data_IF_308281521601
#
_entry.id   IF_308281521601
#
_cell.length_a   1.000
_cell.length_b   1.000
_cell.length_c   1.000
_cell.angle_alpha   90.00
_cell.angle_beta   90.00
_cell.angle_gamma   90.00
#
_symmetry.space_group_name_H-M   'P 1'
#
loop_
_entity.id
_entity.type
_entity.pdbx_description
1 polymer ?
#
# COMPACT_ATOMS: atom_id res chain seq x y z
N UNK A 1 -8.70 -26.14 8.42
CA UNK A 1 -9.85 -25.94 7.52
C UNK A 1 -10.87 -25.03 8.13
N UNK A 2 -11.28 -24.88 9.10
CA UNK A 2 -12.61 -24.40 9.66
C UNK A 2 -11.95 -22.65 9.88
N UNK A 3 -10.42 -23.08 10.16
CA UNK A 3 -10.53 -21.33 10.78
C UNK A 3 -10.30 -20.99 8.95
N UNK A 4 -9.79 -21.31 7.92
CA UNK A 4 -9.76 -20.91 6.59
C UNK A 4 -11.57 -20.35 6.14
N UNK A 5 -12.61 -21.50 6.57
CA UNK A 5 -13.96 -21.03 6.45
C UNK A 5 -14.55 -19.83 7.03
N UNK A 6 -13.93 -19.88 8.47
CA UNK A 6 -14.56 -19.09 9.15
C UNK A 6 -13.84 -17.48 8.80
N UNK A 7 -12.65 -17.59 8.36
CA UNK A 7 -12.13 -16.19 7.99
C UNK A 7 -12.78 -15.61 6.88
N UNK A 8 -12.73 -16.82 5.94
CA UNK A 8 -13.91 -16.21 4.45
C UNK A 8 -15.04 -15.64 4.76
N UNK A 9 -15.66 -16.23 5.51
CA UNK A 9 -17.49 -15.94 6.18
C UNK A 9 -17.45 -14.25 6.71
N UNK A 10 -16.11 -14.24 7.58
CA UNK A 10 -15.53 -12.87 8.30
C UNK A 10 -15.34 -11.82 7.11
N UNK A 11 -14.26 -12.20 6.19
CA UNK A 11 -14.12 -11.70 4.88
C UNK A 11 -15.38 -10.98 4.18
N UNK A 12 -16.29 -11.98 4.02
CA UNK A 12 -17.83 -11.25 3.31
C UNK A 12 -18.36 -10.52 4.19
N UNK A 13 -18.23 -10.63 6.03
CA UNK A 13 -18.91 -9.92 6.58
C UNK A 13 -18.47 -8.33 6.14
N UNK A 14 -17.25 -8.19 6.15
CA UNK A 14 -16.41 -6.74 6.14
C UNK A 14 -16.75 -6.13 5.28
N UNK A 15 -16.55 -6.82 3.73
CA UNK A 15 -17.47 -6.28 2.56
C UNK A 15 -18.42 -5.56 2.95
N UNK A 16 -19.60 -6.56 3.13
CA UNK A 16 -20.53 -5.88 3.42
C UNK A 16 -21.01 -4.53 4.31
N UNK A 17 -20.33 -4.57 5.52
CA UNK A 17 -20.16 -3.67 5.98
C UNK A 17 -19.57 -2.43 5.23
N UNK A 18 -18.29 -2.30 4.69
CA UNK A 18 -17.75 -1.38 3.67
C UNK A 18 -18.81 -0.85 2.76
N UNK A 19 -20.04 -1.88 2.29
CA UNK A 19 -20.59 -1.16 0.99
C UNK A 19 -21.43 -0.25 2.06
N UNK A 20 -22.11 -0.70 3.66
CA UNK A 20 -22.84 0.38 4.02
C UNK A 20 -22.13 1.36 4.65
N UNK A 21 -20.61 1.79 4.59
CA UNK A 21 -20.23 2.92 5.42
C UNK A 21 -20.18 2.67 6.38
N UNK A 22 -19.65 1.57 6.99
CA UNK A 22 -19.64 0.97 8.45
C UNK A 22 -18.25 0.82 8.56
N UNK A 23 -17.19 1.82 8.39
CA UNK A 23 -15.45 1.29 8.76
C UNK A 23 -15.10 0.76 10.21
N UNK A 24 -16.10 1.66 11.19
CA UNK A 24 -15.95 1.24 12.57
C UNK A 24 -15.87 -0.25 12.77
N UNK A 25 -16.69 -0.62 12.62
CA UNK A 25 -17.11 -2.15 12.86
C UNK A 25 -16.35 -2.85 11.71
N UNK A 26 -16.31 -2.57 10.12
CA UNK A 26 -15.78 -3.59 9.18
C UNK A 26 -14.13 -3.57 9.92
N UNK A 27 -13.60 -2.50 10.26
CA UNK A 27 -11.77 -2.96 10.76
C UNK A 27 -12.18 -3.89 11.94
N UNK A 28 -13.43 -3.79 12.91
CA UNK A 28 -13.16 -4.27 13.90
C UNK A 28 -12.95 -5.67 13.80
N UNK A 29 -14.11 -6.25 12.83
CA UNK A 29 -14.04 -7.48 12.28
C UNK A 29 -13.21 -7.98 11.69
N UNK A 30 -12.61 -7.16 10.62
CA UNK A 30 -11.40 -7.57 9.86
C UNK A 30 -10.13 -7.68 10.81
N UNK A 31 -9.83 -7.09 11.75
CA UNK A 31 -8.67 -7.61 13.31
C UNK A 31 -8.96 -8.70 13.40
N UNK A 32 -10.50 -9.74 13.90
CA UNK A 32 -10.50 -10.59 14.35
C UNK A 32 -10.79 -11.57 13.57
N UNK A 33 -10.45 -11.87 11.96
CA UNK A 33 -9.64 -13.11 11.55
C UNK A 33 -8.76 -13.61 11.58
N UNK A 34 -9.04 -14.88 12.09
CA UNK A 34 -8.18 -15.91 12.29
C UNK A 34 -7.11 -16.11 11.41
N UNK A 35 -7.30 -16.50 10.11
CA UNK A 35 -6.38 -16.03 9.15
C UNK A 35 -5.37 -15.15 8.51
N UNK A 36 -4.08 -14.68 9.15
CA UNK A 36 -3.03 -13.95 8.70
C UNK A 36 -2.90 -13.46 7.34
N UNK A 37 -3.25 -13.95 6.66
CA UNK A 37 -3.11 -13.15 4.96
C UNK A 37 -4.53 -12.86 4.84
N UNK A 38 -5.60 -13.43 5.50
CA UNK A 38 -7.28 -12.86 5.07
C UNK A 38 -7.59 -11.94 5.79
N UNK A 39 -7.22 -11.82 7.08
CA UNK A 39 -7.20 -10.44 7.92
C UNK A 39 -6.22 -9.50 7.26
N UNK A 40 -4.91 -9.39 6.70
CA UNK A 40 -4.33 -8.62 6.50
C UNK A 40 -5.26 -7.68 5.43
N UNK A 41 -5.55 -8.91 4.42
CA UNK A 41 -6.20 -8.40 2.89
C UNK A 41 -7.39 -7.72 3.18
N UNK A 42 -8.22 -8.23 4.45
CA UNK A 42 -9.57 -7.47 4.93
C UNK A 42 -9.19 -5.81 5.49
N UNK A 43 -8.39 -5.77 6.31
CA UNK A 43 -7.41 -4.60 6.83
C UNK A 43 -7.70 -3.28 5.84
N UNK A 44 -6.62 -3.90 4.66
CA UNK A 44 -6.52 -3.38 3.74
C UNK A 44 -7.42 -3.12 2.93
N UNK A 45 -8.51 -3.78 2.74
CA UNK A 45 -9.71 -3.02 1.75
C UNK A 45 -10.04 -2.07 2.64
N UNK A 46 -10.63 -2.36 4.13
CA UNK A 46 -11.36 -1.08 5.13
C UNK A 46 -10.74 0.19 4.68
N UNK A 47 -8.74 0.07 4.78
CA UNK A 47 -8.53 1.18 4.80
C UNK A 47 -8.12 1.84 3.61
N UNK A 48 -8.15 1.18 2.34
CA UNK A 48 -8.04 2.44 1.04
C UNK A 48 -9.70 2.46 0.89
N UNK A 49 -10.53 1.49 1.45
CA UNK A 49 -12.43 2.70 0.92
C UNK A 49 -12.42 3.80 1.90
N UNK A 50 -11.60 3.56 3.56
CA UNK A 50 -11.34 4.66 3.96
C UNK A 50 -11.11 6.24 3.15
N UNK A 51 -9.41 5.62 2.68
CA UNK A 51 -9.23 6.70 2.11
C UNK A 51 -9.99 7.42 0.92
N UNK A 52 -10.41 6.52 0.14
CA UNK A 52 -11.18 6.99 -1.01
C UNK A 52 -12.07 7.55 -0.78
N UNK A 53 -13.07 7.66 0.37
CA UNK A 53 -13.97 8.24 1.09
C UNK A 53 -14.00 9.66 1.74
N UNK A 54 -12.65 9.89 1.86
CA UNK A 54 -12.14 11.25 2.54
C UNK A 54 -12.36 10.71 4.01
N UNK A 55 -11.78 9.61 4.82
CA UNK A 55 -12.29 9.21 6.19
C UNK A 55 -10.83 9.34 6.63
N UNK A 56 -10.67 9.85 7.82
CA UNK A 56 -9.20 9.98 8.54
C UNK A 56 -8.98 7.89 8.29
N UNK A 57 -7.76 7.77 7.50
CA UNK A 57 -7.34 6.39 7.67
C UNK A 57 -5.86 5.81 8.43
N UNK A 58 -5.51 7.31 8.51
CA UNK A 58 -4.01 7.05 9.55
C UNK A 58 -3.55 5.51 10.24
N UNK A 59 -4.48 5.54 11.12
CA UNK A 59 -4.59 4.34 12.32
C UNK A 59 -4.75 3.47 11.59
N UNK A 60 -5.92 3.54 10.79
CA UNK A 60 -6.25 1.84 10.53
C UNK A 60 -5.04 1.69 9.04
N UNK A 61 -4.31 2.63 8.68
CA UNK A 61 -3.14 1.87 7.81
C UNK A 61 -2.23 1.45 8.50
N UNK A 62 -1.78 1.93 9.64
CA UNK A 62 -0.58 1.75 10.59
C UNK A 62 -0.70 0.20 11.12
N UNK A 63 -2.31 0.00 11.28
CA UNK A 63 -2.60 -1.48 12.01
C UNK A 63 -2.25 -2.50 10.90
N UNK A 64 -2.74 -2.07 9.74
CA UNK A 64 -3.24 -2.61 8.41
C UNK A 64 -1.44 -3.13 8.42
N UNK A 65 -0.73 -2.11 8.14
CA UNK A 65 1.02 -2.53 7.87
C UNK A 65 1.23 -3.30 8.79
N UNK A 66 0.99 -3.03 10.47
CA UNK A 66 1.54 -4.23 11.32
C UNK A 66 0.70 -5.90 11.08
N UNK A 67 -0.42 -5.77 10.52
CA UNK A 67 -1.08 -6.84 10.01
C UNK A 67 -0.70 -7.68 9.13
N UNK A 68 0.04 -6.80 8.00
CA UNK A 68 0.77 -7.31 6.58
C UNK A 68 2.41 -7.97 7.24
N UNK A 69 2.91 -7.41 8.39
CA UNK A 69 4.28 -7.83 8.95
C UNK A 69 3.81 -9.35 9.58
N UNK A 70 2.45 -9.61 9.97
CA UNK A 70 2.53 -10.53 11.10
C UNK A 70 2.30 -11.84 10.00
N UNK A 71 2.30 -11.43 8.65
CA UNK A 71 2.27 -12.77 7.62
C UNK A 71 3.17 -13.60 7.91
N UNK A 72 3.03 -14.84 7.72
CA UNK A 72 4.84 -15.69 7.80
C UNK A 72 5.29 -16.24 6.50
N UNK A 73 4.76 -15.59 5.64
CA UNK A 73 5.87 -16.24 4.20
C UNK A 73 6.35 -14.53 3.57
N UNK A 74 7.51 -14.50 3.47
CA UNK A 74 8.37 -13.11 2.98
C UNK A 74 7.69 -12.92 1.57
N UNK A 75 7.11 -13.61 0.83
CA UNK A 75 7.15 -13.26 -0.80
C UNK A 75 5.77 -12.76 -0.23
N UNK A 76 4.58 -13.59 -0.01
CA UNK A 76 3.20 -12.65 0.98
C UNK A 76 3.13 -11.24 1.18
N UNK A 77 4.22 -11.25 2.52
CA UNK A 77 4.44 -9.85 2.74
C UNK A 77 5.15 -8.77 1.84
N UNK A 78 5.67 -9.00 0.86
CA UNK A 78 6.39 -7.88 -0.26
C UNK A 78 4.61 -7.75 -1.24
N UNK A 79 4.40 -8.69 -1.52
CA UNK A 79 2.83 -8.71 -2.34
C UNK A 79 1.70 -8.34 -2.08
N UNK A 80 1.56 -8.22 -0.25
CA UNK A 80 0.56 -7.16 0.43
C UNK A 80 0.84 -6.05 0.63
N UNK A 81 2.60 -5.53 0.88
CA UNK A 81 3.01 -4.29 0.88
C UNK A 81 2.66 -3.53 -0.56
N UNK A 82 3.26 -4.44 -1.57
CA UNK A 82 3.50 -4.21 -2.93
C UNK A 82 1.43 -3.31 -3.40
N UNK A 83 0.80 -4.29 -3.50
CA UNK A 83 -0.32 -4.28 -3.86
C UNK A 83 -1.34 -3.13 -2.47
N UNK A 84 -0.49 -2.70 -1.51
CA UNK A 84 -1.16 -1.97 -0.84
C UNK A 84 -0.83 -0.50 -1.36
N UNK A 85 0.23 -0.26 -1.68
CA UNK A 85 1.40 0.94 -1.92
C UNK A 85 0.80 1.57 -3.53
N UNK A 86 0.30 0.71 -4.30
CA UNK A 86 -0.12 0.77 -5.67
C UNK A 86 -1.19 1.53 -5.31
N UNK A 87 -2.43 0.67 -4.72
CA UNK A 87 -3.63 1.72 -4.36
C UNK A 87 -3.63 2.92 -3.92
N UNK A 88 -2.48 3.21 -3.34
CA UNK A 88 -2.29 4.82 -2.64
C UNK A 88 -1.53 5.36 -3.32
N UNK A 89 -0.94 4.87 -4.53
CA UNK A 89 -0.80 5.56 -5.61
C UNK A 89 -1.74 6.05 -6.04
N UNK A 90 -2.59 4.91 -6.75
CA UNK A 90 -3.66 5.35 -7.62
C UNK A 90 -4.84 6.69 -6.98
N UNK A 91 -4.17 6.41 -5.62
CA UNK A 91 -5.16 7.89 -4.80
C UNK A 91 -4.60 8.88 -4.96
N UNK A 92 -3.68 9.21 -5.44
CA UNK A 92 -2.14 10.63 -5.35
C UNK A 92 -2.16 10.89 -3.82
N UNK A 93 -2.05 9.62 -2.90
CA UNK A 93 -0.92 9.78 -1.61
C UNK A 93 -0.34 9.44 -1.84
N UNK A 94 0.73 10.31 -2.15
CA UNK A 94 2.48 9.36 -2.58
C UNK A 94 3.23 9.51 -1.00
N UNK A 95 2.71 10.71 0.20
CA UNK A 95 3.11 9.99 1.03
C UNK A 95 3.43 8.78 1.82
N UNK A 96 2.21 8.22 2.09
CA UNK A 96 1.74 7.09 2.30
C UNK A 96 2.28 6.24 1.59
N UNK A 97 2.36 5.65 0.10
CA UNK A 97 3.11 4.95 -0.85
C UNK A 97 4.36 4.69 -0.30
N UNK A 98 5.33 5.76 -0.07
CA UNK A 98 6.36 6.17 0.15
C UNK A 98 6.67 5.02 1.97
N UNK A 99 5.95 5.58 2.80
CA UNK A 99 5.75 4.59 3.78
C UNK A 99 5.55 3.46 4.14
N UNK A 100 4.85 3.06 2.85
CA UNK A 100 4.61 2.00 2.69
C UNK A 100 5.67 0.74 2.14
N UNK A 101 6.76 1.65 1.42
CA UNK A 101 7.17 1.08 0.52
C UNK A 101 8.73 0.82 1.21
N UNK A 102 8.98 1.53 2.54
CA UNK A 102 9.70 1.49 3.76
C UNK A 102 9.99 0.23 4.27
N UNK A 103 8.38 -0.51 4.60
CA UNK A 103 8.88 -1.67 5.30
C UNK A 103 8.78 -3.17 4.21
N UNK A 104 9.12 -2.67 3.05
CA UNK A 104 9.47 -3.91 1.62
C UNK A 104 10.63 -4.08 1.99
N UNK A 105 11.28 -5.08 2.14
CA UNK A 105 12.56 -5.63 2.30
C UNK A 105 12.99 -6.04 0.96
N UNK A 106 12.45 -6.39 -0.28
CA UNK A 106 13.29 -6.45 -1.52
C UNK A 106 13.21 -5.01 -2.31
N UNK A 107 14.43 -4.85 -2.55
CA UNK A 107 15.13 -3.68 -2.80
C UNK A 107 14.59 -3.33 -3.96
N UNK A 108 14.83 -4.39 -5.45
CA UNK A 108 14.09 -4.03 -6.40
C UNK A 108 12.44 -3.54 -6.55
N UNK A 109 11.60 -3.89 -5.68
CA UNK A 109 10.33 -3.85 -5.20
C UNK A 109 10.35 -2.30 -4.58
N UNK A 110 10.83 -2.43 -3.81
CA UNK A 110 10.72 -0.89 -2.96
C UNK A 110 11.38 0.35 -3.54
N UNK A 111 11.99 -0.38 -4.12
CA UNK A 111 12.80 0.91 -5.13
C UNK A 111 11.73 0.98 -6.73
N UNK A 112 11.07 0.01 -7.11
CA UNK A 112 10.05 0.64 -8.04
C UNK A 112 9.05 1.64 -7.74
N UNK A 113 8.48 1.01 -6.16
CA UNK A 113 7.69 2.44 -5.51
C UNK A 113 7.93 3.23 -5.51
N UNK A 114 8.99 3.71 -5.00
CA UNK A 114 10.11 5.03 -5.02
C UNK A 114 9.51 5.81 -6.27
N UNK A 115 10.77 4.78 -7.42
CA UNK A 115 10.29 5.25 -9.14
C UNK A 115 9.04 6.03 -9.36
N UNK A 116 7.77 4.93 -9.00
CA UNK A 116 6.87 5.60 -9.35
C UNK A 116 5.99 7.00 -8.06
N UNK A 117 6.28 7.16 -7.31
CA UNK A 117 6.28 8.15 -6.92
C UNK A 117 6.81 9.54 -7.09
N UNK A 118 8.37 9.43 -7.49
CA UNK A 118 8.87 10.37 -7.99
C UNK A 118 8.48 10.92 -8.99
N UNK A 119 7.90 9.62 -9.98
CA UNK A 119 7.52 10.04 -11.22
C UNK A 119 5.92 10.91 -11.18
N UNK A 120 5.23 10.39 -10.40
CA UNK A 120 3.93 11.51 -10.08
C UNK A 120 4.74 12.22 -9.55
N UNK A 121 5.20 12.89 -8.99
CA UNK A 121 6.17 14.06 -7.86
C UNK A 121 6.32 15.22 -9.06
N UNK A 122 7.02 14.75 -9.90
CA UNK A 122 7.02 15.11 -11.38
C UNK A 122 6.69 15.75 -12.27
N UNK A 123 5.49 14.93 -12.52
CA UNK A 123 4.36 15.27 -13.15
C UNK A 123 3.43 16.46 -12.31
N UNK A 124 3.60 16.17 -11.48
CA UNK A 124 2.97 17.64 -10.40
C UNK A 124 3.81 18.91 -10.16
N UNK A 125 5.00 18.87 -11.17
CA UNK A 125 6.07 19.66 -10.69
C UNK A 125 6.92 19.93 -9.72
N UNK A 126 6.74 18.98 -8.88
CA UNK A 126 7.07 19.18 -7.74
C UNK A 126 8.76 18.27 -7.81
N UNK A 127 9.75 18.89 -8.88
CA UNK A 127 10.75 18.10 -9.88
C UNK A 127 11.85 18.00 -8.27
N UNK A 128 12.24 18.79 -7.58
CA UNK A 128 13.14 18.93 -6.51
C UNK A 128 13.16 17.62 -5.39
N UNK A 129 11.75 17.35 -5.55
CA UNK A 129 11.12 16.27 -4.05
C UNK A 129 11.38 15.34 -5.18
N UNK A 130 11.35 14.80 -6.43
CA UNK A 130 11.19 13.66 -7.08
C UNK A 130 12.60 13.58 -7.24
N UNK A 131 13.62 14.13 -7.23
CA UNK A 131 15.09 13.82 -7.69
C UNK A 131 15.62 13.42 -6.12
N UNK A 132 14.78 13.98 -5.10
CA UNK A 132 15.21 13.23 -3.79
C UNK A 132 15.57 11.99 -3.60
N UNK A 133 14.13 11.54 -3.95
CA UNK A 133 13.43 9.99 -4.17
C UNK A 133 14.26 9.21 -5.04
N UNK A 134 14.56 9.83 -6.04
CA UNK A 134 15.57 9.07 -6.62
C UNK A 134 16.98 8.86 -6.58
N UNK A 135 17.10 9.85 -6.07
CA UNK A 135 18.87 9.63 -5.14
C UNK A 135 18.64 8.34 -3.99
N UNK A 136 17.53 8.46 -3.66
CA UNK A 136 17.83 7.49 -2.31
C UNK A 136 17.03 5.99 -2.66
N UNK A 137 16.99 5.73 -3.84
CA UNK A 137 16.84 4.67 -5.00
C UNK A 137 17.91 3.62 -4.57
N UNK A 138 17.85 2.17 -4.07
CA UNK A 138 19.24 1.76 -4.20
C UNK A 138 19.04 0.58 -5.43
N UNK A 139 18.21 0.03 -5.97
CA UNK A 139 18.67 -0.31 -7.00
C UNK A 139 18.62 0.18 -8.45
N UNK A 140 20.30 -0.07 -8.88
CA UNK A 140 21.01 0.58 -9.50
C UNK A 140 20.21 0.90 -10.71
N UNK A 141 19.27 0.09 -11.67
CA UNK A 141 18.47 -0.79 -12.59
C UNK A 141 17.34 0.59 -12.68
N UNK A 142 16.77 0.09 -11.67
CA UNK A 142 15.44 0.98 -11.35
C UNK A 142 15.71 2.52 -11.60
N UNK A 143 17.05 2.88 -10.90
CA UNK A 143 16.97 4.49 -10.34
C UNK A 143 17.35 4.82 -11.84
N UNK A 144 18.35 4.35 -12.66
CA UNK A 144 18.56 4.62 -13.72
C UNK A 144 17.48 5.08 -14.93
N UNK A 145 16.73 3.62 -15.03
CA UNK A 145 15.21 3.90 -15.12
C UNK A 145 14.08 5.72 -15.07
N UNK A 146 14.09 5.28 -13.55
CA UNK A 146 13.49 6.38 -13.52
C UNK A 146 13.90 7.77 -13.62
N UNK A 147 15.79 7.96 -13.95
CA UNK A 147 16.08 8.85 -14.30
C UNK A 147 15.69 9.36 -15.60
N UNK A 148 16.15 8.47 -16.57
CA UNK A 148 15.73 8.87 -17.94
C UNK A 148 14.28 8.94 -18.29
N UNK A 149 13.51 8.19 -17.63
CA UNK A 149 12.17 8.37 -17.60
C UNK A 149 11.62 9.85 -17.61
N UNK A 150 11.95 10.65 -16.34
CA UNK A 150 12.15 12.02 -15.58
C UNK A 150 12.51 12.98 -16.72
N UNK A 151 13.90 12.75 -17.00
CA UNK A 151 14.19 13.57 -17.85
C UNK A 151 12.88 13.44 -19.41
N UNK A 152 12.88 12.25 -20.20
CA UNK A 152 11.99 12.41 -20.95
C UNK A 152 10.65 13.23 -20.82
N UNK A 153 9.87 13.25 -19.67
CA UNK A 153 8.65 14.11 -19.35
C UNK A 153 9.03 14.81 -18.99
N UNK A 154 10.36 15.81 -18.98
CA UNK A 154 10.77 17.09 -18.87
C UNK A 154 10.51 18.06 -20.44
N UNK A 155 10.87 17.16 -21.46
CA UNK A 155 11.28 17.75 -22.07
C UNK A 155 9.69 18.66 -22.63
N UNK A 156 8.74 18.16 -22.36
CA UNK A 156 7.02 18.72 -22.59
C UNK A 156 6.83 19.77 -21.38
#
# INVERSE_FOLDING_TARGET
>A
MQEWYQSRALYETVSKLIKRGDFENALQIAESIPDKGIRAKSMSMVTVEMAKQGKDYIEALNRTIEAILEIENDESITKALMSLAFEFLELNKLDEALKIAGFIKDISNRSKIQAEVALALARQGKIQEAFKIINDILDDDVKTWATSKLASELKH
#
